data_IF_824170335468
#
_entry.id   IF_824170335468
#
_cell.length_a   1.000
_cell.length_b   1.000
_cell.length_c   1.000
_cell.angle_alpha   90.00
_cell.angle_beta   90.00
_cell.angle_gamma   90.00
#
_symmetry.space_group_name_H-M   'P 1'
#
loop_
_entity.id
_entity.type
_entity.pdbx_description
1 polymer ?
#
# COMPACT_ATOMS: atom_id res chain seq x y z
N UNK A 1 -23.00 -9.82 -34.96
CA UNK A 1 -21.77 -9.75 -34.63
C UNK A 1 -21.49 -8.70 -33.56
N UNK A 2 -21.80 -8.51 -32.48
CA UNK A 2 -21.38 -7.32 -31.87
C UNK A 2 -20.42 -7.14 -31.08
N UNK A 3 -19.16 -6.33 -31.80
CA UNK A 3 -18.46 -6.37 -30.80
C UNK A 3 -18.84 -5.66 -29.33
N UNK A 4 -17.87 -6.26 -28.28
CA UNK A 4 -18.72 -6.09 -26.65
C UNK A 4 -17.38 -5.19 -27.05
N UNK A 5 -17.53 -4.17 -26.86
CA UNK A 5 -15.77 -2.88 -25.74
C UNK A 5 -16.14 -3.18 -25.22
N UNK A 6 -15.81 -4.01 -24.08
CA UNK A 6 -15.56 -3.40 -22.11
C UNK A 6 -15.27 -2.51 -21.91
N UNK A 7 -15.44 -1.30 -21.94
CA UNK A 7 -15.57 -0.15 -21.43
C UNK A 7 -14.87 -0.68 -20.02
N UNK A 8 -13.44 0.02 -19.72
CA UNK A 8 -13.04 -1.16 -18.62
C UNK A 8 -13.32 -0.64 -16.84
N UNK A 9 -14.69 0.76 -16.82
CA UNK A 9 -15.60 1.31 -16.09
C UNK A 9 -16.06 0.16 -15.35
N UNK A 10 -16.14 -0.86 -15.53
CA UNK A 10 -16.97 -1.93 -14.73
C UNK A 10 -16.67 -3.03 -13.92
N UNK A 11 -15.17 -2.72 -13.68
CA UNK A 11 -14.13 -3.79 -12.80
C UNK A 11 -13.83 -3.13 -11.55
N UNK A 12 -14.02 -3.69 -10.51
CA UNK A 12 -14.01 -3.47 -9.42
C UNK A 12 -12.58 -3.05 -8.85
N UNK A 13 -12.24 -2.38 -8.67
CA UNK A 13 -10.31 -2.26 -8.11
C UNK A 13 -10.20 -3.60 -7.34
N UNK A 14 -10.60 -4.12 -6.61
CA UNK A 14 -10.12 -5.54 -6.46
C UNK A 14 -9.78 -6.67 -7.40
N UNK A 15 -10.48 -6.19 -8.71
CA UNK A 15 -10.25 -7.45 -9.69
C UNK A 15 -9.31 -6.28 -10.82
N UNK A 16 -8.58 -5.25 -10.83
CA UNK A 16 -7.95 -4.60 -11.69
C UNK A 16 -6.72 -5.19 -11.13
N UNK A 17 -5.75 -4.95 -12.38
CA UNK A 17 -4.14 -5.27 -12.60
C UNK A 17 -3.99 -3.86 -11.54
N UNK A 18 -3.07 -3.92 -11.02
CA UNK A 18 -1.74 -2.72 -10.30
C UNK A 18 -0.64 -3.33 -10.14
N UNK A 19 0.08 -1.85 -11.08
CA UNK A 19 1.80 -2.13 -11.06
C UNK A 19 2.03 -1.57 -10.10
N UNK A 20 2.49 -2.56 -8.91
CA UNK A 20 3.15 -1.92 -7.36
C UNK A 20 4.43 -2.33 -7.98
N UNK A 21 4.83 -2.95 -8.76
CA UNK A 21 6.52 -2.59 -8.59
C UNK A 21 6.43 -0.86 -9.03
N UNK A 22 5.96 -0.22 -10.04
CA UNK A 22 5.87 0.58 -11.14
C UNK A 22 5.81 1.96 -9.54
N UNK A 23 4.57 1.36 -8.72
CA UNK A 23 4.01 2.73 -8.08
C UNK A 23 4.73 2.77 -6.89
N UNK A 24 5.65 1.90 -6.82
CA UNK A 24 6.90 2.03 -5.56
C UNK A 24 8.20 2.76 -6.32
N UNK A 25 8.58 1.96 -7.36
CA UNK A 25 9.87 2.99 -7.62
C UNK A 25 9.47 4.36 -7.96
N UNK A 26 7.83 4.77 -8.23
CA UNK A 26 7.71 6.05 -8.70
C UNK A 26 7.44 6.53 -7.75
N UNK A 27 7.19 6.28 -6.34
CA UNK A 27 7.00 6.80 -4.88
C UNK A 27 5.56 7.75 -5.24
N UNK A 28 4.52 7.23 -6.18
CA UNK A 28 3.60 8.20 -6.50
C UNK A 28 2.22 6.90 -6.13
N UNK A 29 1.03 7.27 -5.67
CA UNK A 29 -0.53 6.74 -5.50
C UNK A 29 -1.14 7.33 -6.42
N UNK A 30 -1.42 6.48 -7.70
CA UNK A 30 -2.52 7.03 -8.70
C UNK A 30 -3.74 8.05 -7.68
N UNK A 31 -4.19 9.09 -8.42
CA UNK A 31 -5.06 9.86 -7.89
C UNK A 31 -6.23 9.14 -7.28
N UNK A 32 -6.62 8.56 -8.42
CA UNK A 32 -8.05 8.21 -8.39
C UNK A 32 -8.01 6.78 -7.06
N UNK A 33 -7.18 6.35 -6.72
CA UNK A 33 -7.36 5.39 -5.66
C UNK A 33 -6.98 6.33 -4.16
N UNK A 34 -6.92 7.55 -4.24
CA UNK A 34 -6.90 8.67 -3.24
C UNK A 34 -7.91 9.43 -2.85
N UNK A 35 -8.81 9.43 -4.25
CA UNK A 35 -10.44 9.67 -3.86
C UNK A 35 -11.85 9.04 -3.12
N UNK A 36 -11.27 7.81 -3.02
CA UNK A 36 -11.79 6.83 -2.26
C UNK A 36 -11.26 5.76 -1.06
N UNK A 37 -11.91 6.29 0.00
CA UNK A 37 -11.68 5.28 1.58
C UNK A 37 -11.75 3.93 0.94
N UNK A 38 -12.64 3.03 0.39
CA UNK A 38 -12.97 1.65 0.03
C UNK A 38 -11.55 1.85 -0.67
N UNK A 39 -11.31 2.35 -1.71
CA UNK A 39 -10.38 1.99 -2.80
C UNK A 39 -9.03 1.76 -2.06
N UNK A 40 -8.75 3.05 -1.26
CA UNK A 40 -7.13 3.18 -0.66
C UNK A 40 -7.13 1.87 0.15
N UNK A 41 -8.14 1.43 1.02
CA UNK A 41 -7.69 0.34 2.17
C UNK A 41 -7.61 -1.16 1.11
N UNK A 42 -8.21 -1.27 -0.32
CA UNK A 42 -7.81 -2.09 -0.99
C UNK A 42 -6.56 -2.42 -1.75
N UNK A 43 -6.50 -0.92 -2.04
CA UNK A 43 -5.09 -0.91 -2.53
C UNK A 43 -3.40 -1.18 -1.18
N UNK A 44 -3.73 -1.24 -0.23
CA UNK A 44 -2.91 -1.38 1.29
C UNK A 44 -2.99 -2.75 1.36
N UNK A 45 -4.32 -3.08 1.49
CA UNK A 45 -4.51 -4.86 1.25
C UNK A 45 -3.01 -5.73 0.21
N UNK A 46 -3.59 -5.17 -0.62
CA UNK A 46 -2.74 -5.64 -1.82
C UNK A 46 -1.31 -5.49 -2.31
N UNK A 47 -1.05 -3.85 -1.49
CA UNK A 47 0.61 -3.59 -1.77
C UNK A 47 0.81 -4.45 -0.46
N UNK A 48 0.64 -4.78 0.91
CA UNK A 48 1.42 -5.63 2.11
C UNK A 48 1.14 -6.94 0.88
N UNK A 49 0.50 -7.61 0.28
CA UNK A 49 0.45 -8.73 -0.39
C UNK A 49 1.48 -9.01 -1.65
N UNK A 50 1.68 -7.76 -1.96
CA UNK A 50 2.69 -7.94 -3.26
C UNK A 50 3.96 -7.74 -2.72
N UNK A 51 4.21 -6.75 -1.56
CA UNK A 51 5.61 -6.67 -0.90
C UNK A 51 5.83 -8.08 0.01
N UNK A 52 4.72 -8.47 0.24
CA UNK A 52 5.24 -10.28 1.43
C UNK A 52 5.54 -11.10 0.11
N UNK A 53 5.53 -11.08 -1.22
CA UNK A 53 5.51 -12.58 -1.91
C UNK A 53 6.09 -12.17 -3.07
N UNK A 54 6.66 -10.62 -3.05
CA UNK A 54 8.35 -10.45 -4.02
C UNK A 54 9.78 -10.53 -3.46
N UNK A 55 10.71 -11.53 -4.11
CA UNK A 55 11.71 -11.58 -3.44
C UNK A 55 12.31 -10.30 -2.64
N UNK A 56 13.10 -10.21 -1.84
CA UNK A 56 14.08 -9.29 -1.41
C UNK A 56 14.90 -8.24 -2.27
N UNK A 57 14.83 -7.27 -2.24
CA UNK A 57 15.59 -6.25 -3.00
C UNK A 57 14.64 -5.94 -4.51
N UNK A 58 13.64 -6.59 -4.48
CA UNK A 58 12.74 -5.97 -6.02
C UNK A 58 12.41 -4.16 -5.96
N UNK A 59 12.28 -3.84 -4.18
CA UNK A 59 12.22 -2.33 -4.06
C UNK A 59 13.11 -2.07 -3.08
N UNK A 60 12.93 -1.49 -2.88
CA UNK A 60 14.49 -0.60 -1.33
C UNK A 60 13.11 0.35 -0.86
N UNK A 61 13.84 -0.15 0.79
CA UNK A 61 13.01 0.59 1.97
C UNK A 61 12.41 1.88 1.66
N UNK A 62 13.46 2.89 1.27
CA UNK A 62 13.24 4.30 1.14
C UNK A 62 12.25 4.26 -0.35
N UNK A 63 12.24 3.38 -1.12
CA UNK A 63 11.10 3.73 -2.27
C UNK A 63 9.80 3.69 -1.53
N UNK A 64 9.75 2.60 -0.26
CA UNK A 64 8.25 1.95 0.28
C UNK A 64 8.28 2.87 1.00
N UNK A 65 9.17 3.74 1.93
CA UNK A 65 8.61 4.67 2.87
C UNK A 65 8.09 6.00 2.21
N UNK A 66 8.62 6.11 0.95
CA UNK A 66 8.02 7.08 0.41
C UNK A 66 6.81 7.05 -0.65
N UNK A 67 6.39 5.97 -0.37
CA UNK A 67 4.98 5.71 -0.92
C UNK A 67 3.83 5.55 0.26
N UNK A 68 4.46 5.14 1.21
CA UNK A 68 3.90 5.08 3.01
C UNK A 68 3.78 6.86 2.79
N UNK A 69 4.43 7.67 2.89
CA UNK A 69 4.24 9.35 3.09
C UNK A 69 3.30 9.85 2.17
N UNK A 70 2.84 9.12 1.41
CA UNK A 70 1.24 9.63 0.45
C UNK A 70 0.44 9.43 0.81
N UNK A 71 -0.14 7.81 1.98
CA UNK A 71 -1.11 7.96 2.43
C UNK A 71 -1.02 8.59 3.63
N UNK A 72 -2.55 8.83 4.34
CA UNK A 72 -3.13 9.61 5.16
C UNK A 72 -2.67 8.42 6.35
N UNK A 73 -2.65 8.90 7.94
CA UNK A 73 -2.10 7.91 9.07
C UNK A 73 -2.79 6.57 9.43
N UNK A 74 -4.15 6.38 8.94
CA UNK A 74 -4.47 5.52 9.40
C UNK A 74 -4.43 4.56 8.43
N UNK A 75 -3.96 4.90 6.96
CA UNK A 75 -3.90 4.01 5.95
C UNK A 75 -2.67 3.54 6.15
N UNK A 76 -1.39 4.18 6.80
CA UNK A 76 -0.05 3.95 6.97
C UNK A 76 -0.16 2.84 8.53
N UNK A 77 -0.91 3.01 9.31
CA UNK A 77 -1.18 1.87 10.20
C UNK A 77 -1.85 1.10 10.21
N UNK A 78 -3.00 0.85 8.94
CA UNK A 78 -3.17 -0.23 8.28
C UNK A 78 -2.16 -0.98 7.81
N UNK A 79 -1.32 -0.45 7.16
CA UNK A 79 -0.23 -0.90 6.25
C UNK A 79 0.15 -1.92 7.23
N UNK A 80 0.60 -1.19 8.17
CA UNK A 80 1.40 -2.36 9.33
C UNK A 80 0.63 -3.17 10.19
N UNK A 81 -0.53 -2.77 10.38
CA UNK A 81 -1.10 -4.35 11.00
C UNK A 81 -1.64 -5.12 10.23
N UNK A 82 -1.56 -5.00 8.88
CA UNK A 82 -1.61 -6.24 7.96
C UNK A 82 -0.55 -6.79 7.39
N UNK A 83 0.68 -6.17 7.91
CA UNK A 83 1.90 -6.57 7.52
C UNK A 83 2.11 -7.66 8.57
N UNK A 84 2.09 -7.31 9.65
CA UNK A 84 1.69 -8.17 11.60
C UNK A 84 1.12 -8.76 11.07
N UNK A 85 -0.21 -8.88 10.49
CA UNK A 85 -1.27 -10.15 10.77
C UNK A 85 -0.98 -11.27 9.69
N UNK A 86 0.02 -10.33 8.50
CA UNK A 86 0.07 -11.64 7.62
C UNK A 86 1.60 -12.43 7.45
N UNK A 87 2.32 -11.62 8.06
CA UNK A 87 3.78 -12.60 8.52
C UNK A 87 4.23 -11.37 10.11
N UNK A 88 4.19 -12.65 10.97
CA UNK A 88 4.22 -11.93 12.25
C UNK A 88 5.82 -11.50 12.44
N UNK A 89 6.77 -11.95 11.63
CA UNK A 89 8.21 -11.99 11.73
C UNK A 89 8.72 -11.00 10.38
N UNK A 90 7.87 -10.37 9.67
CA UNK A 90 7.94 -9.68 8.37
C UNK A 90 8.34 -7.75 9.64
N UNK A 91 7.94 -7.48 10.38
CA UNK A 91 8.03 -6.67 11.27
C UNK A 91 9.39 -6.20 11.25
N UNK A 92 10.39 -7.35 12.11
CA UNK A 92 11.90 -6.84 12.05
C UNK A 92 12.33 -6.36 10.58
N UNK A 93 12.09 -6.85 9.61
CA UNK A 93 12.71 -6.61 8.14
C UNK A 93 12.15 -5.01 7.90
N UNK A 94 11.27 -4.71 8.60
CA UNK A 94 10.63 -3.19 8.20
C UNK A 94 10.66 -2.58 9.53
N UNK A 95 11.20 -2.80 10.36
CA UNK A 95 11.49 -2.12 11.78
C UNK A 95 11.75 -0.67 11.18
N UNK A 96 12.62 -0.77 10.56
CA UNK A 96 12.79 1.09 10.75
C UNK A 96 11.78 1.89 9.87
N UNK A 97 10.79 1.33 8.86
CA UNK A 97 9.49 2.30 8.50
C UNK A 97 8.64 2.27 9.88
N UNK A 98 8.56 1.20 10.59
CA UNK A 98 7.67 0.76 11.38
C UNK A 98 7.85 1.93 12.58
N UNK A 99 8.89 1.92 12.94
CA UNK A 99 9.56 2.94 14.04
C UNK A 99 9.49 4.25 13.87
N UNK A 100 9.79 4.64 12.51
CA UNK A 100 9.79 5.98 11.95
C UNK A 100 8.81 6.83 11.84
N UNK A 101 7.63 5.99 11.16
CA UNK A 101 5.92 6.27 11.28
C UNK A 101 5.43 6.26 12.69
N UNK A 102 5.69 5.22 13.34
CA UNK A 102 4.97 5.50 14.65
C UNK A 102 5.60 6.00 15.70
N UNK A 103 7.04 6.81 15.51
CA UNK A 103 7.24 8.50 16.19
C UNK A 103 6.33 9.20 15.94
N UNK A 104 6.05 9.65 14.69
CA UNK A 104 5.20 11.04 14.12
C UNK A 104 4.37 10.45 14.24
N UNK A 105 3.53 9.21 14.74
CA UNK A 105 2.34 8.77 15.32
C UNK A 105 1.95 9.31 16.75
N UNK A 106 2.80 9.53 17.57
CA UNK A 106 2.85 9.03 18.93
C UNK A 106 2.31 10.12 19.51
N UNK A 107 2.55 11.44 19.36
CA UNK A 107 1.59 12.70 19.22
C UNK A 107 0.24 12.48 19.38
N UNK A 108 -0.34 12.05 17.89
CA UNK A 108 -1.62 11.71 17.59
C UNK A 108 -2.58 10.60 18.16
N UNK A 109 -2.05 9.47 18.80
CA UNK A 109 -2.51 8.37 19.72
C UNK A 109 -3.01 8.82 20.99
N UNK A 110 -2.11 10.08 21.37
CA UNK A 110 -2.68 10.65 23.25
C UNK A 110 -3.39 11.80 23.11
N UNK A 111 -3.85 12.24 22.02
CA UNK A 111 -4.81 13.47 21.80
C UNK A 111 -6.19 13.32 21.80
#
# INVERSE_FOLDING_TARGET
MTKLSKTIEDIPFSAQAVSFAEIIKNGEIPKQYLDSEYIMHQFVERLVHYILSVPQGKFSMSELGKLLEKMDPTHQVFFFKRLKENSPNSLKQFAPLYYGFMAEFHPLLFT
#
